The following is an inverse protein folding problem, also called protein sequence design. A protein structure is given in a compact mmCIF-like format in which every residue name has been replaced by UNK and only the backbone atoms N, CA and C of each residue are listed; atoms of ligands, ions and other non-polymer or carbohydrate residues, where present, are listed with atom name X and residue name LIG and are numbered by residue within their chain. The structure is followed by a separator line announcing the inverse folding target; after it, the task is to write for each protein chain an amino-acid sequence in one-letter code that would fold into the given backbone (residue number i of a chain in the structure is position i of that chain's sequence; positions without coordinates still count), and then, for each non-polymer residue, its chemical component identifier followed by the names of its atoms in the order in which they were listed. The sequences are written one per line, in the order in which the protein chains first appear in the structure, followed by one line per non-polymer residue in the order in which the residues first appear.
data_IF_681369289325
#
_entry.id   IF_681369289325
#
_cell.length_a   1.000
_cell.length_b   1.000
_cell.length_c   1.000
_cell.angle_alpha   90.00
_cell.angle_beta   90.00
_cell.angle_gamma   90.00
#
_symmetry.space_group_name_H-M   'P 1'
#
loop_
_entity.id
_entity.type
_entity.pdbx_description
1 polymer ?
#
# COMPACT_ATOMS: atom_id res chain seq x y z
N UNK A 1 2.76 -12.67 -13.73
CA UNK A 1 3.21 -11.31 -13.80
C UNK A 1 3.37 -11.05 -14.98
N UNK A 2 2.34 -9.45 -15.33
CA UNK A 2 2.18 -8.46 -16.30
C UNK A 2 0.77 -7.77 -16.00
N UNK A 3 0.96 -6.77 -15.29
CA UNK A 3 0.46 -5.33 -14.79
C UNK A 3 1.13 -4.43 -14.66
N UNK A 4 2.19 -3.86 -15.19
CA UNK A 4 2.75 -2.80 -15.07
C UNK A 4 2.62 -2.33 -16.66
N UNK A 5 1.63 -1.76 -16.57
CA UNK A 5 1.35 -0.87 -17.62
C UNK A 5 2.11 0.35 -17.38
N UNK A 6 2.98 0.43 -18.95
CA UNK A 6 3.92 1.83 -19.12
C UNK A 6 3.12 2.97 -18.10
N UNK A 7 1.90 3.29 -18.01
CA UNK A 7 1.42 4.48 -17.20
C UNK A 7 1.35 4.36 -16.22
N UNK A 8 1.59 3.08 -15.38
CA UNK A 8 1.48 2.69 -13.55
C UNK A 8 2.94 3.48 -13.39
N UNK A 9 3.97 3.47 -14.55
CA UNK A 9 5.14 4.01 -13.72
C UNK A 9 5.67 5.45 -13.23
N UNK A 10 4.29 6.21 -14.06
CA UNK A 10 4.30 7.82 -13.62
C UNK A 10 3.21 7.99 -12.19
N UNK A 11 2.93 6.56 -11.52
CA UNK A 11 2.09 7.05 -10.41
C UNK A 11 3.33 6.72 -9.56
N UNK A 12 4.57 6.43 -9.72
CA UNK A 12 5.38 5.59 -8.22
C UNK A 12 6.08 7.13 -8.35
N UNK A 13 6.14 7.57 -6.99
CA UNK A 13 6.83 8.64 -6.27
C UNK A 13 7.86 8.36 -5.30
N UNK A 14 9.19 8.96 -6.05
CA UNK A 14 10.40 8.23 -5.65
C UNK A 14 11.04 7.14 -5.56
N UNK A 15 10.55 6.76 -6.81
CA UNK A 15 10.49 4.93 -7.00
C UNK A 15 9.85 4.39 -5.89
N UNK A 16 9.35 4.19 -4.92
CA UNK A 16 9.16 3.41 -3.58
C UNK A 16 7.60 3.56 -3.05
N UNK A 17 6.70 4.71 -3.71
CA UNK A 17 5.58 4.87 -2.93
C UNK A 17 4.62 4.99 -4.41
N UNK A 18 3.30 3.96 -4.30
CA UNK A 18 2.54 4.00 -5.21
C UNK A 18 1.61 4.53 -4.90
N UNK A 19 0.97 5.46 -6.13
CA UNK A 19 -0.22 6.37 -5.59
C UNK A 19 -0.90 6.72 -6.98
N UNK A 20 -1.79 6.01 -7.53
CA UNK A 20 -2.58 6.03 -8.26
C UNK A 20 -4.61 6.01 -7.96
N UNK A 21 -4.87 7.21 -7.93
CA UNK A 21 -6.64 7.41 -7.22
C UNK A 21 -7.24 6.38 -8.36
N UNK A 22 -7.15 6.10 -9.13
CA UNK A 22 -7.92 5.67 -10.48
C UNK A 22 -7.83 4.24 -10.76
N UNK A 23 -6.70 3.46 -9.87
CA UNK A 23 -6.35 2.04 -10.07
C UNK A 23 -6.67 1.65 -8.50
N UNK A 24 -8.06 0.75 -8.69
CA UNK A 24 -8.83 0.69 -7.64
C UNK A 24 -8.44 -0.93 -6.66
N UNK A 25 -6.97 -0.90 -6.96
CA UNK A 25 -6.13 -2.17 -6.56
C UNK A 25 -5.78 -1.40 -4.73
N UNK A 26 -5.78 -2.09 -3.88
CA UNK A 26 -5.32 -1.44 -2.68
C UNK A 26 -3.58 -2.16 -2.40
N UNK A 27 -3.42 -3.08 -3.19
CA UNK A 27 -2.44 -4.27 -3.13
C UNK A 27 -1.75 -4.27 -4.63
N UNK A 28 -0.55 -3.88 -5.08
CA UNK A 28 0.04 -3.84 -6.06
C UNK A 28 1.71 -4.36 -5.82
N UNK A 29 1.82 -5.12 -7.36
CA UNK A 29 3.08 -5.39 -7.22
C UNK A 29 4.31 -4.75 -7.25
N UNK A 30 5.16 -4.29 -6.53
CA UNK A 30 6.44 -3.82 -6.37
C UNK A 30 7.04 -3.18 -7.82
N UNK A 31 7.44 -2.17 -7.99
CA UNK A 31 8.31 -2.07 -9.24
C UNK A 31 9.64 -2.54 -9.58
N UNK A 32 10.08 -2.84 -8.67
CA UNK A 32 11.59 -3.16 -8.80
C UNK A 32 11.86 -4.54 -7.74
N UNK A 33 12.30 -5.72 -7.91
CA UNK A 33 12.26 -7.19 -7.43
C UNK A 33 11.30 -7.67 -6.75
N UNK A 34 10.91 -8.83 -5.91
CA UNK A 34 9.51 -9.10 -5.63
C UNK A 34 9.12 -8.76 -4.56
N UNK A 35 7.85 -8.94 -4.87
CA UNK A 35 6.56 -8.34 -3.46
C UNK A 35 5.78 -7.74 -3.99
N UNK A 36 5.27 -7.14 -3.07
CA UNK A 36 3.79 -5.81 -3.00
C UNK A 36 4.30 -4.24 -2.35
N UNK A 37 3.46 -3.98 -2.62
CA UNK A 37 2.96 -2.70 -1.96
C UNK A 37 1.68 -2.41 -2.08
N UNK A 38 1.39 -1.13 -0.87
CA UNK A 38 0.17 -0.77 -1.49
C UNK A 38 -0.58 0.53 -2.29
N UNK A 39 -1.32 0.62 -2.32
CA UNK A 39 -1.45 2.10 -3.66
C UNK A 39 -1.80 2.90 -2.14
N UNK A 40 -1.43 4.18 -2.16
CA UNK A 40 -1.56 5.39 -1.10
C UNK A 40 -2.28 6.24 -1.33
N UNK A 41 -3.13 5.77 -2.94
CA UNK A 41 -4.24 6.78 -2.93
C UNK A 41 -5.68 6.27 -2.91
N UNK A 42 -5.57 4.56 -2.15
CA UNK A 42 -6.79 3.81 -2.23
C UNK A 42 -7.28 4.27 -0.54
N UNK A 43 -8.63 4.76 -0.17
CA UNK A 43 -8.59 4.83 1.16
C UNK A 43 -8.35 3.60 1.80
N UNK A 44 -9.12 2.37 1.58
CA UNK A 44 -8.50 0.56 2.05
C UNK A 44 -7.58 0.95 2.64
N UNK A 45 -6.34 0.96 1.96
CA UNK A 45 -4.77 1.12 2.66
C UNK A 45 -4.85 1.96 3.66
N UNK A 46 -5.43 3.44 4.37
CA UNK A 46 -5.23 3.79 5.26
C UNK A 46 -5.88 3.26 6.45
N UNK A 47 -7.41 2.94 6.11
CA UNK A 47 -8.05 1.82 7.23
C UNK A 47 -7.26 0.87 7.26
N UNK A 48 -6.75 0.25 6.39
CA UNK A 48 -6.42 -1.28 6.81
C UNK A 48 -5.01 -0.92 7.71
N UNK A 49 -3.85 -0.19 7.21
CA UNK A 49 -2.84 0.77 8.27
C UNK A 49 -3.24 0.97 9.81
N UNK A 50 -4.19 1.96 10.23
CA UNK A 50 -4.93 2.36 11.17
C UNK A 50 -5.31 0.48 12.04
N UNK A 51 -5.61 -0.21 10.98
CA UNK A 51 -6.36 -1.31 11.66
C UNK A 51 -5.08 -1.64 12.43
N UNK A 52 -4.08 -1.78 11.22
CA UNK A 52 -3.00 -3.20 12.04
C UNK A 52 -2.14 -1.84 13.37
N UNK A 53 -2.09 -0.83 13.14
CA UNK A 53 -1.42 0.01 14.49
C UNK A 53 -2.40 0.39 15.74
N UNK A 54 -4.01 -0.11 15.46
CA UNK A 54 -4.93 -0.19 16.39
C UNK A 54 -4.95 -1.29 16.80
N UNK A 55 -4.76 -2.78 16.49
CA UNK A 55 -4.43 -4.10 16.98
C UNK A 55 -2.80 -3.81 18.10
N UNK A 56 -2.17 -3.20 17.69
CA UNK A 56 -0.58 -3.09 18.29
C UNK A 56 -0.91 -2.46 19.31
N UNK A 57 -1.41 -1.53 19.00
CA UNK A 57 -1.36 -0.52 20.45
C UNK A 57 -2.19 -1.24 21.15
N UNK A 58 -3.65 -1.63 20.88
CA UNK A 58 -4.67 -1.93 21.79
C UNK A 58 -3.81 -3.87 22.58
N UNK A 59 -2.83 -4.60 21.96
CA UNK A 59 -2.26 -5.47 22.73
C UNK A 59 -1.39 -4.74 23.47
N UNK A 60 -0.53 -3.74 23.36
CA UNK A 60 -0.15 -3.00 24.11
C UNK A 60 -0.60 -2.97 25.61
N UNK A 61 -1.64 -2.43 25.50
CA UNK A 61 -2.88 -1.59 26.85
C UNK A 61 -3.28 -2.97 27.52
N UNK A 62 -3.81 -3.58 26.76
CA UNK A 62 -3.76 -5.39 27.41
C UNK A 62 -2.65 -5.92 27.90
N UNK A 63 -1.73 -5.94 27.66
CA UNK A 63 -0.01 -6.40 28.73
C UNK A 63 0.59 -6.08 29.63
N UNK A 64 0.29 -4.57 29.46
CA UNK A 64 1.08 -3.09 30.86
C UNK A 64 -0.88 -3.28 32.18
#
# INVERSE_FOLDING_TARGET
MNELNNDDNSHWKWGLIYYNPHNPKLIINKRYGLGWTFNFAHKGTWLFLLMVIGVVVLVRILVD
#
